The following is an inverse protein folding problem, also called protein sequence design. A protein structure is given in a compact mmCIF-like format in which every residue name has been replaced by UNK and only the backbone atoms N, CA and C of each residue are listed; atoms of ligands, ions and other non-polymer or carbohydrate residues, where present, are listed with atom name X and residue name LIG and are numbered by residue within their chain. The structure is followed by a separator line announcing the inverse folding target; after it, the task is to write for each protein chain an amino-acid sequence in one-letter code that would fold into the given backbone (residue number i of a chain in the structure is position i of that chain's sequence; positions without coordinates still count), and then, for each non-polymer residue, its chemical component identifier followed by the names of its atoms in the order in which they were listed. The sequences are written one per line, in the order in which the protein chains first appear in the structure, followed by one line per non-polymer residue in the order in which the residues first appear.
data_IF_175041457633
#
_entry.id   IF_175041457633
#
_cell.length_a   1.000
_cell.length_b   1.000
_cell.length_c   1.000
_cell.angle_alpha   90.00
_cell.angle_beta   90.00
_cell.angle_gamma   90.00
#
_symmetry.space_group_name_H-M   'P 1'
#
loop_
_entity.id
_entity.type
_entity.pdbx_description
1 polymer ?
#
# COMPACT_ATOMS: atom_id res chain seq x y z
N UNK A 1 1.09 -24.17 -28.17
CA UNK A 1 1.79 -24.18 -26.94
C UNK A 1 0.87 -23.34 -26.15
N UNK A 2 0.62 -24.31 -24.84
CA UNK A 2 0.30 -23.72 -23.41
C UNK A 2 1.25 -23.61 -22.66
N UNK A 3 1.98 -22.87 -22.49
CA UNK A 3 2.74 -22.28 -21.60
C UNK A 3 2.33 -22.60 -20.06
N UNK A 4 2.65 -23.84 -19.56
CA UNK A 4 2.23 -23.48 -17.80
C UNK A 4 3.49 -22.79 -17.07
N UNK A 5 3.12 -22.27 -16.53
CA UNK A 5 3.90 -21.08 -16.09
C UNK A 5 4.17 -21.89 -14.37
N UNK A 6 5.24 -22.56 -14.49
CA UNK A 6 5.50 -23.00 -13.13
C UNK A 6 6.18 -22.04 -12.20
N UNK A 7 4.92 -21.51 -11.24
CA UNK A 7 5.33 -20.72 -10.21
C UNK A 7 4.97 -19.36 -10.29
N UNK A 8 4.74 -18.38 -8.92
CA UNK A 8 3.95 -17.53 -9.21
C UNK A 8 5.16 -16.13 -9.89
N UNK A 9 4.65 -15.55 -10.58
CA UNK A 9 5.82 -14.99 -11.54
C UNK A 9 5.98 -13.38 -10.96
N UNK A 10 5.22 -12.98 -9.58
CA UNK A 10 5.88 -11.20 -9.00
C UNK A 10 5.47 -11.93 -7.53
N UNK A 11 6.22 -11.43 -6.55
CA UNK A 11 5.16 -10.94 -4.95
C UNK A 11 4.02 -10.77 -5.41
N UNK A 12 3.37 -9.50 -5.33
CA UNK A 12 2.08 -9.48 -5.93
C UNK A 12 1.30 -10.56 -5.96
N UNK A 13 1.19 -11.14 -6.85
CA UNK A 13 0.64 -12.49 -7.08
C UNK A 13 0.75 -13.85 -6.13
N UNK A 14 1.53 -13.98 -5.90
CA UNK A 14 1.61 -14.74 -4.71
C UNK A 14 1.17 -14.61 -3.06
N UNK A 15 1.10 -13.33 -3.22
CA UNK A 15 0.16 -12.66 -1.37
C UNK A 15 -1.41 -12.96 -2.05
N UNK A 16 -1.85 -12.48 -3.19
CA UNK A 16 -3.15 -12.75 -3.66
C UNK A 16 -3.57 -14.11 -3.17
N UNK A 17 -2.61 -14.83 -4.01
CA UNK A 17 -3.23 -16.54 -3.80
C UNK A 17 -3.37 -16.75 -2.54
N UNK A 18 -2.45 -16.56 -1.69
CA UNK A 18 -2.40 -16.67 -0.17
C UNK A 18 -3.61 -16.00 0.82
N UNK A 19 -4.12 -14.91 -0.24
CA UNK A 19 -5.37 -14.78 0.67
C UNK A 19 -6.50 -14.68 0.34
N UNK A 20 -6.47 -15.61 -1.04
CA UNK A 20 -7.82 -16.18 -1.58
C UNK A 20 -7.73 -17.62 -0.28
N UNK A 21 -7.09 -18.56 -0.07
CA UNK A 21 -7.23 -19.48 0.62
C UNK A 21 -7.29 -19.24 2.32
N UNK A 22 -7.82 -17.59 2.27
CA UNK A 22 -7.78 -17.48 4.01
C UNK A 22 -9.32 -16.40 4.01
N UNK A 23 -9.44 -15.88 2.40
CA UNK A 23 -10.76 -15.12 2.38
C UNK A 23 -11.53 -15.01 1.77
N UNK A 24 -13.01 -15.38 1.65
CA UNK A 24 -13.90 -15.75 0.93
C UNK A 24 -13.81 -14.73 -0.30
N UNK A 25 -13.90 -13.69 -0.21
CA UNK A 25 -13.45 -12.90 -1.45
C UNK A 25 -12.26 -11.78 -1.28
N UNK A 26 -11.27 -11.39 -2.46
CA UNK A 26 -10.52 -10.79 -2.12
C UNK A 26 -10.59 -9.84 -3.70
N UNK A 27 -10.80 -8.31 -3.07
CA UNK A 27 -10.07 -7.17 -4.01
C UNK A 27 -9.36 -6.23 -3.50
N UNK A 28 -8.65 -5.71 -4.87
CA UNK A 28 -7.36 -5.12 -4.59
C UNK A 28 -7.11 -3.98 -5.31
N UNK A 29 -6.29 -2.92 -4.55
CA UNK A 29 -5.78 -1.72 -4.91
C UNK A 29 -4.04 -1.80 -5.37
N UNK A 30 -3.61 -1.63 -6.87
CA UNK A 30 -2.62 -1.07 -7.42
C UNK A 30 -1.95 -0.15 -6.80
N UNK A 31 -1.00 -0.02 -6.09
CA UNK A 31 -0.37 1.31 -6.07
C UNK A 31 0.96 1.17 -7.01
N UNK A 32 1.29 2.08 -7.61
CA UNK A 32 2.68 1.86 -8.11
C UNK A 32 2.88 3.62 -8.43
N UNK A 33 4.85 3.34 -8.94
CA UNK A 33 5.97 4.90 -8.83
C UNK A 33 5.18 5.29 -10.46
N UNK A 34 5.61 6.75 -10.51
CA UNK A 34 5.99 7.24 -11.61
C UNK A 34 6.96 7.05 -12.42
N UNK A 35 7.13 6.00 -12.24
CA UNK A 35 8.42 5.58 -13.06
C UNK A 35 7.79 4.63 -13.68
N UNK A 36 8.25 4.93 -15.14
CA UNK A 36 8.21 3.80 -16.35
C UNK A 36 7.72 2.15 -16.06
N UNK A 37 8.90 1.75 -15.51
CA UNK A 37 9.44 0.44 -15.14
C UNK A 37 8.22 -0.10 -14.16
N UNK A 38 8.07 1.02 -12.95
CA UNK A 38 6.83 0.53 -11.93
C UNK A 38 5.41 0.48 -12.64
N UNK A 39 5.31 1.53 -13.20
CA UNK A 39 4.43 1.74 -14.09
C UNK A 39 3.66 1.05 -14.78
N UNK A 40 4.38 0.49 -15.98
CA UNK A 40 4.39 -1.03 -16.58
C UNK A 40 3.86 -1.79 -15.75
N UNK A 41 4.70 -2.41 -14.91
CA UNK A 41 4.36 -3.53 -13.92
C UNK A 41 2.97 -3.49 -13.63
N UNK A 42 2.45 -2.26 -13.27
CA UNK A 42 0.99 -2.20 -12.71
C UNK A 42 0.10 -2.45 -13.97
N UNK A 43 0.52 -1.87 -14.85
CA UNK A 43 -0.60 -1.59 -15.85
C UNK A 43 -0.46 -3.39 -16.40
N UNK A 44 0.44 -3.77 -16.19
CA UNK A 44 0.66 -6.37 -16.80
C UNK A 44 -0.36 -6.55 -15.45
N UNK A 45 -0.18 -6.59 -14.67
CA UNK A 45 -0.86 -6.53 -13.07
C UNK A 45 -2.26 -6.04 -13.45
N UNK A 46 -3.26 -5.02 -13.71
CA UNK A 46 -4.21 -4.64 -13.81
C UNK A 46 -4.86 -5.25 -14.72
N UNK A 47 -4.18 -5.91 -16.13
CA UNK A 47 -4.73 -7.09 -17.05
C UNK A 47 -4.94 -8.35 -16.73
N UNK A 48 -3.52 -8.93 -16.42
CA UNK A 48 -3.71 -10.37 -15.78
C UNK A 48 -4.34 -10.30 -14.81
N UNK A 49 -4.92 -9.84 -13.43
CA UNK A 49 -5.38 -10.13 -12.28
C UNK A 49 -6.89 -10.60 -12.53
N UNK A 50 -7.81 -9.69 -13.50
CA UNK A 50 -8.89 -10.24 -13.78
C UNK A 50 -8.92 -11.88 -14.31
N UNK A 51 -7.91 -12.07 -15.56
CA UNK A 51 -7.80 -13.28 -16.10
C UNK A 51 -7.72 -14.79 -15.42
N UNK A 52 -7.26 -14.39 -13.91
CA UNK A 52 -7.43 -14.87 -12.43
C UNK A 52 -8.54 -15.08 -11.87
N UNK A 53 -9.37 -14.36 -11.85
CA UNK A 53 -10.42 -14.24 -11.19
C UNK A 53 -10.05 -13.41 -9.90
N UNK A 54 -9.25 -12.36 -10.12
CA UNK A 54 -9.12 -11.30 -9.14
C UNK A 54 -9.86 -9.97 -9.40
N UNK A 55 -10.50 -9.42 -8.36
CA UNK A 55 -11.21 -8.22 -9.15
C UNK A 55 -9.92 -6.88 -8.26
N UNK A 56 -9.75 -5.97 -9.54
CA UNK A 56 -8.73 -5.21 -9.32
C UNK A 56 -10.27 -3.92 -8.69
N UNK A 57 -10.04 -2.95 -7.98
CA UNK A 57 -10.82 -1.89 -7.97
C UNK A 57 -9.70 -0.48 -8.33
N UNK A 58 -8.88 -0.72 -8.55
CA UNK A 58 -7.65 0.62 -8.94
C UNK A 58 -6.84 0.47 -9.18
N UNK A 59 -5.79 0.81 -10.19
CA UNK A 59 -4.49 0.92 -10.32
C UNK A 59 -4.52 2.47 -10.28
N UNK A 60 -3.41 2.90 -9.07
CA UNK A 60 -3.02 4.48 -9.22
C UNK A 60 -1.42 4.42 -8.81
N UNK A 61 -1.14 5.11 -10.18
CA UNK A 61 -0.24 6.02 -9.88
C UNK A 61 0.09 7.10 -9.59
N UNK A 62 0.95 6.92 -8.46
CA UNK A 62 1.34 8.19 -7.39
C UNK A 62 2.51 9.15 -7.93
N UNK A 63 1.84 9.90 -8.38
CA UNK A 63 2.59 11.24 -8.96
C UNK A 63 3.89 12.10 -7.76
N UNK A 64 4.92 11.46 -8.71
CA UNK A 64 6.64 12.05 -7.79
C UNK A 64 7.23 10.94 -7.28
N UNK A 65 6.58 9.94 -7.61
CA UNK A 65 7.12 8.44 -6.44
C UNK A 65 8.21 7.85 -6.98
N UNK A 66 9.38 8.54 -7.48
CA UNK A 66 10.37 7.67 -7.57
C UNK A 66 11.40 7.84 -6.30
N UNK A 67 11.46 6.82 -6.08
CA UNK A 67 12.62 6.55 -4.25
C UNK A 67 13.69 6.65 -4.76
N UNK A 68 14.07 6.23 -6.18
CA UNK A 68 15.49 6.20 -6.27
C UNK A 68 15.97 7.48 -6.93
N UNK A 69 15.05 8.70 -6.92
CA UNK A 69 15.23 10.09 -7.73
C UNK A 69 16.39 11.02 -6.72
N UNK A 70 17.49 11.39 -7.18
CA UNK A 70 18.50 11.85 -6.31
C UNK A 70 17.92 13.58 -6.31
N UNK A 71 16.45 13.62 -6.68
CA UNK A 71 16.04 14.99 -6.43
C UNK A 71 15.45 14.64 -5.33
N UNK A 72 15.77 15.23 -4.18
CA UNK A 72 15.04 15.41 -2.82
C UNK A 72 13.48 16.01 -2.44
N UNK A 73 13.21 17.08 -3.21
CA UNK A 73 12.08 17.27 -3.13
C UNK A 73 10.80 16.42 -4.01
N UNK A 74 11.51 16.03 -4.99
CA UNK A 74 10.62 15.38 -5.53
C UNK A 74 9.96 14.09 -4.70
N UNK A 75 11.22 13.40 -3.82
CA UNK A 75 10.91 12.23 -3.21
C UNK A 75 9.99 12.43 -2.43
N UNK A 76 10.38 13.71 -1.24
CA UNK A 76 9.31 14.04 -0.40
C UNK A 76 8.03 14.29 -0.98
N UNK A 77 7.40 15.24 -2.13
CA UNK A 77 6.45 15.13 -2.70
C UNK A 77 5.86 14.18 -3.17
N UNK A 78 6.32 12.71 -3.61
CA UNK A 78 6.40 11.47 -3.72
C UNK A 78 5.60 11.08 -2.62
N UNK A 79 6.49 10.78 -1.31
CA UNK A 79 5.87 10.43 -0.52
C UNK A 79 4.70 10.82 0.34
N UNK A 80 4.48 12.09 0.19
CA UNK A 80 3.25 12.81 0.70
C UNK A 80 1.85 12.51 0.03
N UNK A 81 2.45 12.18 -1.63
CA UNK A 81 1.23 11.92 -2.30
C UNK A 81 1.06 10.30 -1.82
N UNK A 82 1.84 9.54 -1.81
CA UNK A 82 1.80 8.17 -1.22
C UNK A 82 0.94 7.75 0.00
N UNK A 83 1.15 8.90 1.10
CA UNK A 83 0.40 8.63 2.65
C UNK A 83 -1.15 9.60 2.35
N UNK A 84 -1.06 10.21 1.58
CA UNK A 84 -2.77 10.97 1.34
C UNK A 84 -3.28 10.23 0.38
N UNK A 85 -2.90 9.54 -0.17
CA UNK A 85 -3.61 8.38 -1.13
C UNK A 85 -3.98 6.94 0.04
N UNK A 86 -3.28 6.51 0.86
CA UNK A 86 -3.44 5.51 1.47
C UNK A 86 -4.42 5.86 2.67
N UNK A 87 -4.32 7.51 3.71
CA UNK A 87 -5.20 7.60 4.19
C UNK A 87 -6.38 7.89 3.69
N UNK A 88 -7.13 8.25 2.33
CA UNK A 88 -7.93 8.89 1.93
C UNK A 88 -8.53 7.34 1.37
N UNK A 89 -7.60 6.25 1.50
CA UNK A 89 -8.62 4.90 0.02
C UNK A 89 -8.84 3.96 1.61
N UNK A 90 -9.92 3.49 1.20
CA UNK A 90 -10.26 2.11 2.23
C UNK A 90 -9.86 0.69 1.95
N UNK A 91 -9.05 -0.09 3.06
CA UNK A 91 -8.78 -1.41 2.63
C UNK A 91 -9.22 -1.73 3.87
N UNK A 92 -9.25 -3.23 3.80
CA UNK A 92 -9.31 -3.87 5.23
C UNK A 92 -7.67 -4.68 5.36
N UNK A 93 -6.63 -4.62 4.75
CA UNK A 93 -5.12 -4.51 4.77
C UNK A 93 -4.29 -4.08 3.65
N UNK A 94 -3.06 -4.15 4.04
CA UNK A 94 -2.22 -4.08 3.15
C UNK A 94 -0.77 -4.99 2.95
N UNK A 95 -1.03 -4.96 1.67
CA UNK A 95 0.32 -5.94 1.49
C UNK A 95 1.95 -5.17 1.24
N UNK A 96 2.79 -5.63 2.06
CA UNK A 96 3.93 -5.13 2.12
C UNK A 96 5.76 -5.84 1.93
N UNK A 97 5.00 -7.35 1.01
CA UNK A 97 5.57 -8.25 0.32
C UNK A 97 6.88 -7.70 -0.57
N UNK A 98 6.09 -6.92 -1.70
CA UNK A 98 6.61 -5.99 -2.85
C UNK A 98 6.83 -4.41 -2.76
N UNK A 99 7.33 -3.58 -3.65
CA UNK A 99 7.48 -2.31 -3.39
C UNK A 99 9.04 -2.26 -2.86
N UNK A 100 8.96 -0.95 -3.10
CA UNK A 100 10.56 -0.38 -2.03
C UNK A 100 10.75 -0.22 -0.29
N UNK A 101 11.72 -0.80 0.13
CA UNK A 101 11.52 -0.88 1.90
C UNK A 101 11.34 0.40 2.23
N UNK A 102 11.63 1.48 1.60
CA UNK A 102 11.64 2.87 2.22
C UNK A 102 9.94 3.21 2.89
N UNK A 103 8.94 2.66 1.73
CA UNK A 103 7.31 2.41 2.16
C UNK A 103 6.74 1.72 3.75
N UNK A 104 7.48 0.74 3.75
CA UNK A 104 6.96 -0.04 4.31
C UNK A 104 6.44 0.35 5.73
N UNK A 105 7.70 1.57 6.23
CA UNK A 105 7.61 1.99 8.04
C UNK A 105 6.29 2.48 7.81
N UNK A 106 6.10 3.54 6.35
CA UNK A 106 4.96 4.62 6.74
C UNK A 106 3.84 4.16 6.45
N UNK A 107 3.54 2.63 5.77
CA UNK A 107 2.71 1.89 5.36
C UNK A 107 1.94 1.17 6.48
N UNK A 108 2.96 0.88 7.13
CA UNK A 108 2.86 0.33 8.88
C UNK A 108 2.58 0.88 9.98
N UNK A 109 2.61 2.56 9.48
CA UNK A 109 1.96 3.50 10.40
C UNK A 109 0.27 3.66 10.26
N UNK A 110 -0.05 3.94 9.11
CA UNK A 110 -0.86 4.05 8.19
C UNK A 110 -1.88 2.83 8.76
N UNK A 111 -1.38 1.60 7.96
CA UNK A 111 -2.01 0.52 8.14
C UNK A 111 -2.72 0.44 10.18
N UNK A 112 -2.03 0.79 10.76
CA UNK A 112 -2.11 0.58 12.03
C UNK A 112 -2.96 1.68 12.68
N UNK A 113 -2.83 3.20 12.56
CA UNK A 113 -3.64 4.00 12.47
C UNK A 113 -5.24 3.87 12.18
N UNK A 114 -5.13 2.76 10.69
CA UNK A 114 -6.79 2.24 10.40
C UNK A 114 -7.00 1.50 11.06
N UNK A 115 -6.57 0.90 11.67
CA UNK A 115 -6.57 -0.87 12.60
C UNK A 115 -6.79 -1.87 11.42
N UNK A 116 -5.90 -1.42 10.36
CA UNK A 116 -5.98 -2.40 9.30
C UNK A 116 -4.35 -3.50 9.25
N UNK A 117 -4.79 -4.63 8.85
CA UNK A 117 -3.70 -5.75 8.86
C UNK A 117 -2.94 -5.42 7.91
N UNK A 118 -1.52 -5.78 8.37
CA UNK A 118 -0.54 -5.68 7.67
C UNK A 118 -0.36 -7.80 6.60
N UNK A 119 -0.10 -7.42 5.57
CA UNK A 119 0.28 -9.21 5.03
C UNK A 119 1.86 -8.61 4.37
N UNK A 120 2.46 -9.42 4.65
CA UNK A 120 4.16 -10.19 4.15
C UNK A 120 4.18 -11.55 3.85
N UNK A 121 4.58 -11.95 2.77
CA UNK A 121 5.09 -13.27 2.25
C UNK A 121 6.57 -13.38 2.76
N UNK A 122 6.64 -14.08 3.36
CA UNK A 122 8.31 -14.21 4.01
C UNK A 122 8.92 -15.28 2.43
N UNK A 123 9.87 -14.33 2.11
CA UNK A 123 10.56 -14.73 0.61
C UNK A 123 11.26 -15.77 0.63
N UNK A 124 11.37 -16.60 1.89
CA UNK A 124 12.31 -18.14 2.10
C UNK A 124 11.69 -19.25 2.72
N UNK A 125 9.87 -18.71 2.27
CA UNK A 125 9.08 -19.95 3.38
C UNK A 125 7.81 -19.78 2.68
N UNK A 126 7.12 -20.89 2.45
CA UNK A 126 5.51 -20.88 1.86
C UNK A 126 5.00 -19.82 3.07
N UNK A 127 5.05 -18.94 3.80
CA UNK A 127 4.01 -18.44 5.15
C UNK A 127 4.16 -16.95 4.70
N UNK A 128 2.58 -16.78 4.66
CA UNK A 128 1.72 -15.48 4.33
C UNK A 128 1.75 -15.26 6.01
N UNK A 129 2.50 -13.86 6.44
CA UNK A 129 2.62 -13.44 8.04
C UNK A 129 1.56 -12.64 7.93
N UNK A 130 0.56 -12.31 8.81
CA UNK A 130 -0.42 -11.45 8.44
C UNK A 130 -0.04 -10.62 10.23
N UNK A 131 0.41 -9.76 9.99
CA UNK A 131 0.70 -8.59 11.28
C UNK A 131 -0.44 -7.81 11.52
N UNK A 132 -0.57 -7.92 13.21
CA UNK A 132 -1.89 -7.36 13.23
C UNK A 132 -1.98 -5.94 13.28
N UNK A 133 -2.36 -5.18 13.56
CA UNK A 133 -2.44 -3.52 13.52
C UNK A 133 -1.94 -3.03 15.27
N UNK A 134 -0.58 -2.40 15.57
CA UNK A 134 -0.01 -2.51 16.46
C UNK A 134 -1.32 -1.26 17.45
N UNK A 135 -1.37 -1.67 18.68
CA UNK A 135 -2.40 -1.11 19.35
C UNK A 135 -1.83 0.27 19.69
N UNK A 136 -1.66 1.15 18.95
CA UNK A 136 -1.65 2.69 19.11
C UNK A 136 -2.73 3.07 19.75
N UNK A 137 -2.85 3.88 20.95
CA UNK A 137 -3.60 4.38 21.89
C UNK A 137 -3.45 5.50 21.70
N UNK A 138 -3.80 6.32 20.61
CA UNK A 138 -3.75 7.83 20.43
C UNK A 138 -4.88 8.44 21.79
N UNK A 139 -4.41 9.10 22.56
CA UNK A 139 -4.66 9.25 23.41
C UNK A 139 -5.19 11.19 23.26
N UNK A 140 -5.77 10.90 22.49
CA UNK A 140 -6.80 12.12 21.39
C UNK A 140 -6.83 13.12 22.91
N UNK A 141 -7.02 13.12 24.14
CA UNK A 141 -7.23 14.04 24.95
C UNK A 141 -5.91 14.76 25.28
N UNK A 142 -4.95 14.19 24.70
CA UNK A 142 -3.50 14.75 24.93
C UNK A 142 -3.04 16.00 24.15
N UNK A 143 -4.30 15.87 22.97
CA UNK A 143 -4.26 16.98 21.95
C UNK A 143 -5.42 18.06 22.42
N UNK A 144 -6.30 17.69 22.79
CA UNK A 144 -7.33 18.88 23.65
C UNK A 144 -6.41 20.06 24.08
N UNK A 145 -5.78 19.80 24.51
CA UNK A 145 -5.12 21.18 25.04
C UNK A 145 -4.14 22.09 23.77
N UNK A 146 -4.39 21.44 22.67
CA UNK A 146 -3.73 21.98 21.54
C UNK A 146 -5.24 22.80 20.55
N UNK A 147 -6.46 22.41 20.65
CA UNK A 147 -7.12 22.71 20.21
C UNK A 147 -7.36 24.31 19.60
N UNK A 148 -6.74 25.29 20.16
CA UNK A 148 -7.22 26.43 19.83
C UNK A 148 -5.76 27.04 18.93
N UNK A 149 -4.67 26.32 18.80
CA UNK A 149 -3.80 26.07 18.01
C UNK A 149 -3.77 25.48 16.47
N UNK A 150 -4.93 24.35 16.86
CA UNK A 150 -4.94 24.08 15.69
C UNK A 150 -6.09 24.44 14.54
N UNK A 151 -7.00 25.37 15.36
CA UNK A 151 -8.21 25.93 14.37
C UNK A 151 -7.22 26.82 14.05
N UNK A 152 -6.33 27.96 14.93
CA UNK A 152 -5.69 29.14 14.03
C UNK A 152 -4.75 28.52 13.01
N UNK A 153 -4.17 27.49 12.86
CA UNK A 153 -3.96 26.55 11.58
C UNK A 153 -4.57 26.26 10.66
N UNK A 154 -5.56 25.69 10.71
CA UNK A 154 -6.47 25.95 9.76
C UNK A 154 -7.60 27.32 9.64
N UNK A 155 -7.85 28.05 9.92
CA UNK A 155 -7.60 29.48 9.41
C UNK A 155 -6.58 30.29 8.99
N UNK A 156 -5.64 29.68 8.62
CA UNK A 156 -4.14 29.81 7.98
C UNK A 156 -4.21 29.36 6.08
N UNK A 157 -4.60 28.42 6.24
CA UNK A 157 -4.78 27.44 5.31
C UNK A 157 -5.99 27.82 4.27
N UNK A 158 -7.06 28.57 4.71
CA UNK A 158 -8.36 28.81 3.92
C UNK A 158 -8.01 30.14 3.05
#
# INVERSE_FOLDING_TARGET
MEETWVGFSCAELQTLEKLKDKFESVSTYLITSDTIAGHLAGVILEKLLPQKDYTLQELKRIQDFDVLSKDKFKIRRGFDNYVKYLIQTYTEGYNISGGYKAIIPVTTLVASLKKNSLFYNFEDSEMLIEIPPFPYDWHIDRFQKFEDFLEKCNQKVA
#
